data_IF_090707449004
#
_entry.id   IF_090707449004
#
_cell.length_a   1.000
_cell.length_b   1.000
_cell.length_c   1.000
_cell.angle_alpha   90.00
_cell.angle_beta   90.00
_cell.angle_gamma   90.00
#
_symmetry.space_group_name_H-M   'P 1'
#
loop_
_entity.id
_entity.type
_entity.pdbx_description
1 polymer ?
#
# COMPACT_ATOMS: atom_id res chain seq x y z
N UNK A 1 -33.30 24.80 0.31
CA UNK A 1 -32.28 24.43 -1.03
C UNK A 1 -30.69 24.38 -0.50
N UNK A 2 -30.64 25.16 0.89
CA UNK A 2 -28.76 25.16 1.11
C UNK A 2 -28.59 23.56 1.96
N UNK A 3 -29.65 23.43 2.68
CA UNK A 3 -29.32 22.01 3.63
C UNK A 3 -29.18 20.83 2.18
N UNK A 4 -30.23 20.71 0.92
CA UNK A 4 -30.15 20.24 -0.06
C UNK A 4 -28.75 20.12 -0.59
N UNK A 5 -28.23 21.40 -0.42
CA UNK A 5 -27.01 21.50 -1.49
C UNK A 5 -25.81 20.79 -0.85
N UNK A 6 -25.76 21.08 0.57
CA UNK A 6 -24.97 20.57 1.50
C UNK A 6 -24.90 19.11 1.36
N UNK A 7 -26.22 18.36 1.35
CA UNK A 7 -25.83 17.20 1.36
C UNK A 7 -25.22 16.73 0.01
N UNK A 8 -26.01 17.04 -1.43
CA UNK A 8 -25.47 16.42 -2.42
C UNK A 8 -24.28 17.18 -2.19
N UNK A 9 -23.44 17.87 -1.81
CA UNK A 9 -21.90 17.87 -1.63
C UNK A 9 -21.37 17.07 -1.09
N UNK A 10 -21.67 16.63 -0.11
CA UNK A 10 -20.93 15.59 0.63
C UNK A 10 -21.50 14.11 -0.03
N UNK A 11 -22.37 14.04 -0.40
CA UNK A 11 -22.94 12.89 -1.79
C UNK A 11 -21.62 12.80 -3.11
N UNK A 12 -21.38 14.05 -3.34
CA UNK A 12 -20.15 14.26 -4.57
C UNK A 12 -18.99 14.38 -4.39
N UNK A 13 -18.91 14.82 -3.32
CA UNK A 13 -17.52 14.27 -2.37
C UNK A 13 -17.13 13.22 -1.46
N UNK A 14 -17.50 11.91 -2.01
CA UNK A 14 -17.38 10.70 -1.98
C UNK A 14 -15.89 10.07 -2.56
N UNK A 15 -14.59 10.84 -2.22
CA UNK A 15 -13.70 11.04 -2.62
C UNK A 15 -13.25 9.59 -2.82
N UNK A 16 -12.77 8.47 -4.00
CA UNK A 16 -12.22 7.59 -3.91
C UNK A 16 -10.91 7.92 -2.88
N UNK A 17 -10.78 6.99 -1.99
CA UNK A 17 -9.75 7.16 -0.97
C UNK A 17 -8.40 6.14 -2.02
N UNK A 18 -7.43 6.98 -2.66
CA UNK A 18 -6.39 6.12 -3.27
C UNK A 18 -5.39 5.70 -2.31
N UNK A 19 -5.67 4.62 -1.54
CA UNK A 19 -5.27 3.96 -0.02
C UNK A 19 -3.88 3.44 -0.79
N UNK A 20 -3.73 3.36 -1.22
CA UNK A 20 -2.19 2.66 -1.82
C UNK A 20 -1.51 2.94 -2.67
N UNK A 21 -1.54 4.34 -3.40
CA UNK A 21 -1.13 4.90 -4.20
C UNK A 21 0.56 5.45 -3.48
N UNK A 22 1.61 6.52 -4.03
CA UNK A 22 2.45 7.02 -3.51
C UNK A 22 1.92 7.65 -2.03
N UNK A 23 1.28 8.01 -1.81
CA UNK A 23 0.62 8.70 -0.82
C UNK A 23 0.56 7.69 0.49
N UNK A 24 -0.80 6.67 0.32
CA UNK A 24 -1.18 5.64 0.48
C UNK A 24 -0.02 5.04 1.45
N UNK A 25 0.77 3.95 0.41
CA UNK A 25 1.95 3.85 1.50
C UNK A 25 2.86 4.01 1.82
N UNK A 26 3.03 5.77 1.73
CA UNK A 26 3.41 6.32 3.03
C UNK A 26 3.15 6.75 3.92
N UNK A 27 1.84 6.73 3.99
CA UNK A 27 1.01 6.95 5.42
C UNK A 27 0.93 5.96 5.75
N UNK A 28 0.60 4.34 5.37
CA UNK A 28 1.00 3.38 5.89
C UNK A 28 1.88 2.79 6.67
N UNK A 29 3.08 2.74 5.73
CA UNK A 29 4.47 3.40 6.29
C UNK A 29 5.07 4.24 7.63
N UNK A 30 4.06 5.12 7.95
CA UNK A 30 4.39 6.25 8.44
C UNK A 30 3.66 5.68 9.90
N UNK A 31 2.26 5.55 9.91
CA UNK A 31 1.07 4.61 10.84
C UNK A 31 2.48 3.40 11.33
N UNK A 32 2.42 2.39 10.61
CA UNK A 32 3.48 1.96 11.02
C UNK A 32 4.57 1.57 11.80
N UNK A 33 5.06 2.77 11.72
CA UNK A 33 6.46 3.52 12.16
C UNK A 33 6.01 4.35 13.75
N UNK A 34 4.81 4.73 13.66
CA UNK A 34 4.10 5.44 15.31
C UNK A 34 4.00 3.78 16.28
N UNK A 35 3.56 3.03 15.24
CA UNK A 35 2.91 1.70 16.10
C UNK A 35 3.96 0.79 16.78
N UNK A 36 5.35 1.26 16.17
CA UNK A 36 6.65 0.09 16.66
C UNK A 36 6.74 0.02 17.93
N UNK A 37 6.91 -1.33 18.03
CA UNK A 37 8.04 -1.43 19.73
C UNK A 37 9.24 -0.95 19.72
N UNK A 38 9.92 -0.63 21.23
CA UNK A 38 11.15 0.23 21.22
C UNK A 38 12.17 -0.91 20.49
N UNK A 39 12.02 -2.48 20.72
CA UNK A 39 12.54 -3.64 19.45
C UNK A 39 13.00 -3.11 18.64
N UNK A 40 11.59 -3.28 18.05
CA UNK A 40 11.77 -3.38 16.05
C UNK A 40 12.40 -2.26 15.69
N UNK A 41 11.46 -0.72 15.93
CA UNK A 41 12.43 0.26 16.36
C UNK A 41 13.56 0.52 15.97
N UNK A 42 14.75 -0.08 16.92
CA UNK A 42 16.13 -0.29 17.02
C UNK A 42 16.47 -1.07 15.83
N UNK A 43 15.56 -2.11 15.56
CA UNK A 43 16.49 -3.03 14.76
C UNK A 43 16.40 -2.77 13.18
N UNK A 44 14.85 -2.37 13.07
CA UNK A 44 14.53 -1.31 11.50
C UNK A 44 15.51 -0.49 11.33
N UNK A 45 15.95 0.38 12.46
CA UNK A 45 16.97 1.39 12.42
C UNK A 45 18.46 0.89 11.55
N UNK A 46 18.78 -0.29 12.11
CA UNK A 46 20.24 -0.58 11.93
C UNK A 46 20.09 -1.25 10.71
N UNK A 47 18.99 -1.42 9.78
CA UNK A 47 18.85 -1.89 8.14
C UNK A 47 18.58 -1.28 7.81
N UNK A 48 18.10 0.21 8.02
CA UNK A 48 16.70 1.24 6.91
C UNK A 48 18.43 2.40 7.06
N UNK A 49 19.27 2.14 8.34
CA UNK A 49 19.92 3.54 8.10
C UNK A 49 18.92 4.87 8.90
N UNK A 50 19.08 6.08 7.93
CA UNK A 50 18.50 6.99 8.01
C UNK A 50 17.02 7.39 7.69
N UNK A 51 17.07 6.55 6.48
CA UNK A 51 15.91 5.67 5.80
C UNK A 51 14.31 5.45 6.79
N UNK A 52 12.96 6.36 6.89
CA UNK A 52 12.32 5.99 7.73
C UNK A 52 11.16 5.02 6.57
N UNK A 53 10.33 3.91 7.52
CA UNK A 53 9.92 3.19 6.83
C UNK A 53 8.69 3.93 5.73
N UNK A 54 8.12 5.06 5.80
CA UNK A 54 7.02 5.83 4.63
C UNK A 54 8.16 6.14 4.04
N UNK A 55 9.53 6.30 3.92
CA UNK A 55 10.57 7.02 2.72
C UNK A 55 10.56 5.61 2.05
N UNK A 56 10.96 4.31 2.32
CA UNK A 56 11.36 3.17 1.88
C UNK A 56 9.35 2.19 1.22
N UNK A 57 8.32 2.86 1.58
CA UNK A 57 7.51 2.66 1.28
C UNK A 57 6.81 2.13 -0.31
N UNK A 58 7.93 2.64 -1.15
CA UNK A 58 6.90 2.80 -2.52
C UNK A 58 8.22 1.89 -3.04
N UNK A 59 9.21 1.89 -2.56
CA UNK A 59 10.59 1.38 -3.17
C UNK A 59 9.97 0.13 -4.38
N UNK A 60 9.66 -0.97 -3.39
CA UNK A 60 9.19 -2.12 -4.69
C UNK A 60 8.33 -1.36 -5.86
N UNK A 61 7.53 -0.68 -5.76
CA UNK A 61 6.81 -0.34 -6.92
C UNK A 61 7.76 0.59 -7.87
N UNK A 62 8.68 1.10 -7.09
CA UNK A 62 9.73 1.86 -8.06
C UNK A 62 10.95 0.57 -8.80
N UNK A 63 11.08 -0.10 -8.01
CA UNK A 63 11.82 -1.36 -8.81
C UNK A 63 11.38 -2.47 -9.55
N UNK A 64 9.96 -2.83 -9.26
CA UNK A 64 9.53 -3.68 -10.31
C UNK A 64 9.03 -3.07 -11.67
N UNK A 65 9.25 -1.23 -11.90
CA UNK A 65 8.56 -0.65 -13.02
C UNK A 65 10.43 -0.59 -13.53
N UNK A 66 11.52 -1.53 -13.37
CA UNK A 66 12.70 -1.78 -13.85
C UNK A 66 12.89 -2.83 -15.04
N UNK A 67 12.72 -3.33 -16.01
CA UNK A 67 12.71 -4.47 -16.47
C UNK A 67 13.98 -4.98 -16.00
N UNK A 68 14.97 -4.97 -15.57
CA UNK A 68 15.77 -6.05 -14.93
C UNK A 68 15.40 -6.90 -13.61
N UNK A 69 13.88 -6.04 -12.94
CA UNK A 69 13.09 -6.49 -11.67
C UNK A 69 11.75 -6.69 -11.86
N UNK A 70 11.40 -6.63 -13.55
CA UNK A 70 10.04 -6.79 -13.58
C UNK A 70 9.23 -7.74 -13.06
N UNK A 71 9.79 -9.40 -13.35
CA UNK A 71 9.42 -10.53 -12.51
C UNK A 71 9.15 -10.04 -11.24
N UNK A 72 9.26 -9.16 -10.56
CA UNK A 72 8.64 -8.81 -8.73
C UNK A 72 7.02 -8.40 -9.23
N UNK A 73 6.70 -7.99 -10.28
CA UNK A 73 5.19 -6.90 -10.41
C UNK A 73 3.98 -8.11 -9.89
N UNK A 74 3.96 -9.71 -9.66
CA UNK A 74 3.07 -10.23 -9.25
C UNK A 74 2.92 -10.43 -7.80
N UNK A 75 4.37 -10.22 -7.08
CA UNK A 75 4.09 -10.03 -5.40
C UNK A 75 2.98 -9.19 -4.99
N UNK A 76 2.54 -7.74 -5.67
CA UNK A 76 1.87 -6.51 -5.50
C UNK A 76 0.24 -6.95 -5.70
N UNK A 77 -0.43 -8.61 -6.17
CA UNK A 77 -1.27 -8.66 -6.09
C UNK A 77 -1.52 -10.28 -5.77
N UNK A 78 -3.16 -10.32 -5.46
CA UNK A 78 -3.27 -11.95 -5.82
C UNK A 78 -4.15 -12.14 -7.09
N UNK A 79 -4.31 -12.90 -8.03
CA UNK A 79 -5.09 -13.04 -9.16
C UNK A 79 -5.92 -14.27 -8.89
N UNK A 80 -6.94 -13.88 -8.83
CA UNK A 80 -8.52 -15.05 -8.59
C UNK A 80 -8.99 -15.22 -9.46
N UNK A 81 -9.02 -16.36 -10.00
CA UNK A 81 -10.02 -16.93 -11.57
C UNK A 81 -11.23 -17.15 -10.93
N UNK A 82 -11.98 -16.21 -12.01
CA UNK A 82 -13.15 -16.42 -11.77
C UNK A 82 -14.27 -17.42 -11.80
N UNK A 83 -14.70 -17.57 -10.83
CA UNK A 83 -15.60 -18.68 -9.96
C UNK A 83 -14.61 -19.77 -8.87
N UNK A 84 -13.39 -18.97 -8.57
CA UNK A 84 -12.99 -19.52 -7.44
C UNK A 84 -13.16 -18.13 -6.02
N UNK A 85 -12.80 -18.61 -4.60
CA UNK A 85 -12.16 -18.21 -3.85
C UNK A 85 -10.69 -18.09 -3.95
N UNK A 86 -10.56 -16.98 -2.71
CA UNK A 86 -8.77 -16.77 -2.44
C UNK A 86 -8.58 -17.82 -2.03
N UNK A 87 -8.62 -18.85 -1.38
CA UNK A 87 -8.31 -19.96 -0.58
C UNK A 87 -8.02 -21.33 -1.75
N UNK A 88 -8.86 -21.27 -2.59
CA UNK A 88 -8.79 -22.34 -3.85
C UNK A 88 -7.95 -21.92 -5.09
N UNK A 89 -7.96 -20.34 -5.04
CA UNK A 89 -6.73 -20.18 -6.21
C UNK A 89 -5.32 -20.59 -6.70
N UNK A 90 -4.67 -20.82 -4.97
CA UNK A 90 -3.29 -21.28 -4.94
C UNK A 90 -3.06 -19.94 -5.15
N UNK A 91 -1.41 -20.61 -4.85
CA UNK A 91 -0.30 -19.78 -5.67
C UNK A 91 0.03 -19.67 -6.78
N UNK A 92 0.53 -18.70 -7.07
CA UNK A 92 0.77 -18.50 -8.64
C UNK A 92 1.88 -19.16 -8.65
N UNK A 93 2.57 -19.98 -10.20
CA UNK A 93 3.85 -20.68 -10.26
C UNK A 93 4.98 -19.09 -10.27
N UNK A 94 5.84 -19.35 -9.69
CA UNK A 94 6.81 -17.79 -10.36
C UNK A 94 8.06 -17.60 -11.47
#
# INVERSE_FOLDING_TARGET
>A
MKRYFLVITFFVCSLECFSWGQTGHRVVGQIAEWNLTSKARKNIAKIMGNESLAMASNYMDFIKSDPKYRHLSPWHYATIPTGKTYEAAGTPEE
#
